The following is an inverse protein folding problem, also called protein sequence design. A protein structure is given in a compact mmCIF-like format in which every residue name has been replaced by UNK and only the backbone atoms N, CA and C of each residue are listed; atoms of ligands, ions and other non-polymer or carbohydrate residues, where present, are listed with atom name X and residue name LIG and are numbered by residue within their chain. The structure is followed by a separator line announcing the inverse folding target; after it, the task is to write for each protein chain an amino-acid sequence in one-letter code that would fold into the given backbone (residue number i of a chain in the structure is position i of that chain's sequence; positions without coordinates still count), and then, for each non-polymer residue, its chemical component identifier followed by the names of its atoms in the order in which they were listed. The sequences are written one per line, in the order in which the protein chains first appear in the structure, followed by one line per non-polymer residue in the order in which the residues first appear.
data_IF_168424554978
#
_entry.id   IF_168424554978
#
_cell.length_a   1.000
_cell.length_b   1.000
_cell.length_c   1.000
_cell.angle_alpha   90.00
_cell.angle_beta   90.00
_cell.angle_gamma   90.00
#
_symmetry.space_group_name_H-M   'P 1'
#
loop_
_entity.id
_entity.type
_entity.pdbx_description
1 polymer ?
#
# COMPACT_ATOMS: atom_id res chain seq x y z
N UNK A 1 -9.37 -0.27 -11.24
CA UNK A 1 -9.21 -1.56 -10.33
C UNK A 1 -10.60 -2.00 -9.67
N UNK A 2 -10.95 -3.29 -9.52
CA UNK A 2 -11.72 -3.68 -8.32
C UNK A 2 -11.63 -3.86 -7.25
N UNK A 3 -12.47 -2.87 -6.54
CA UNK A 3 -12.46 -2.37 -5.13
C UNK A 3 -12.13 -3.86 -4.44
N UNK A 4 -13.00 -5.08 -4.55
CA UNK A 4 -12.73 -6.17 -3.77
C UNK A 4 -11.59 -7.14 -3.95
N UNK A 5 -11.01 -6.74 -5.39
CA UNK A 5 -9.19 -6.89 -5.20
C UNK A 5 -8.41 -6.27 -4.45
N UNK A 6 -8.60 -5.22 -4.29
CA UNK A 6 -7.56 -4.38 -3.96
C UNK A 6 -7.80 -4.75 -2.27
N UNK A 7 -8.97 -4.96 -1.51
CA UNK A 7 -9.01 -5.68 -0.56
C UNK A 7 -8.66 -6.80 0.28
N UNK A 8 -9.03 -7.68 -0.82
CA UNK A 8 -8.31 -9.34 -0.50
C UNK A 8 -7.02 -9.36 -0.59
N UNK A 9 -6.23 -8.78 -1.81
CA UNK A 9 -4.71 -8.71 -1.77
C UNK A 9 -4.43 -7.83 -0.44
N UNK A 10 -4.67 -6.85 -0.31
CA UNK A 10 -3.95 -5.88 1.06
C UNK A 10 -4.40 -6.88 2.49
N UNK A 11 -5.26 -7.92 2.66
CA UNK A 11 -5.67 -8.80 3.39
C UNK A 11 -4.41 -9.87 3.52
N UNK A 12 -4.29 -10.22 2.33
CA UNK A 12 -3.36 -11.05 2.03
C UNK A 12 -1.93 -11.13 2.52
N UNK A 13 -1.43 -9.49 2.37
CA UNK A 13 -0.38 -9.00 2.87
C UNK A 13 -0.09 -8.34 3.99
N UNK A 14 -0.72 -7.85 4.94
CA UNK A 14 -1.00 -7.74 6.40
C UNK A 14 -0.72 -8.98 7.32
N UNK A 15 -1.46 -10.38 6.50
CA UNK A 15 -1.65 -11.56 6.84
C UNK A 15 0.41 -11.83 6.72
N UNK A 16 0.76 -11.42 5.81
CA UNK A 16 2.31 -12.06 5.65
C UNK A 16 3.36 -10.63 5.70
N UNK A 17 2.94 -9.92 6.41
CA UNK A 17 3.71 -8.75 6.91
C UNK A 17 4.50 -9.15 8.19
N UNK A 18 5.61 -9.09 7.90
CA UNK A 18 6.53 -9.18 9.12
C UNK A 18 6.47 -7.90 10.07
N UNK A 19 6.08 -7.62 10.98
CA UNK A 19 6.79 -6.32 11.42
C UNK A 19 7.85 -6.36 12.02
N UNK A 20 8.74 -5.20 11.30
CA UNK A 20 10.07 -4.70 11.15
C UNK A 20 9.60 -3.93 12.61
N UNK A 21 11.19 -3.20 13.09
CA UNK A 21 11.48 -2.53 14.29
C UNK A 21 11.29 -0.51 13.75
N UNK A 22 11.64 -0.71 12.06
CA UNK A 22 11.52 0.51 11.80
C UNK A 22 10.43 0.73 10.96
N UNK A 23 9.49 1.78 10.91
CA UNK A 23 8.35 2.30 10.37
C UNK A 23 8.71 2.99 8.86
N UNK A 24 9.91 3.32 8.53
CA UNK A 24 10.43 4.18 7.27
C UNK A 24 10.80 2.51 6.77
N UNK A 25 11.42 1.35 7.21
CA UNK A 25 11.87 0.55 6.37
C UNK A 25 10.39 -0.12 5.63
N UNK A 26 9.59 -0.61 6.85
CA UNK A 26 8.01 -1.57 6.26
C UNK A 26 7.59 0.14 5.04
N UNK A 27 7.19 1.54 5.47
CA UNK A 27 6.94 1.97 4.45
C UNK A 27 6.97 1.82 2.64
N UNK A 28 8.61 1.56 2.90
CA UNK A 28 9.01 1.09 1.76
C UNK A 28 9.29 0.09 0.97
N UNK A 29 8.93 -1.25 1.78
CA UNK A 29 8.45 -2.57 1.63
C UNK A 29 7.28 -2.64 1.19
N UNK A 30 6.27 -1.76 2.15
CA UNK A 30 5.22 -1.50 1.66
C UNK A 30 5.17 -0.79 0.30
N UNK A 31 5.30 0.64 0.05
CA UNK A 31 5.23 0.73 -1.37
C UNK A 31 5.99 0.12 -2.57
N UNK A 32 6.78 -0.83 -2.76
CA UNK A 32 7.09 -1.73 -3.74
C UNK A 32 5.83 -2.56 -4.05
N UNK A 33 5.64 -3.10 -2.69
CA UNK A 33 4.66 -3.95 -2.77
C UNK A 33 3.16 -3.51 -3.50
N UNK A 34 2.97 -2.60 -3.42
CA UNK A 34 1.38 -2.00 -3.58
C UNK A 34 1.98 -1.66 -5.55
N UNK A 35 3.60 -0.72 -5.91
CA UNK A 35 3.34 -0.21 -7.14
C UNK A 35 3.64 -1.63 -7.89
N UNK A 36 4.14 -2.92 -7.54
CA UNK A 36 4.52 -4.18 -8.41
C UNK A 36 3.28 -4.42 -8.60
N UNK A 37 2.39 -4.85 -7.25
CA UNK A 37 1.08 -5.14 -7.77
C UNK A 37 0.03 -4.92 -8.43
N UNK A 38 0.00 -3.43 -7.93
CA UNK A 38 -1.30 -2.49 -8.52
C UNK A 38 -0.43 -1.92 -9.37
N UNK A 39 0.49 -2.11 -10.20
CA UNK A 39 0.60 -1.04 -11.32
C UNK A 39 0.53 0.59 -11.61
N UNK A 40 1.18 0.80 -10.07
CA UNK A 40 1.50 1.91 -9.82
C UNK A 40 2.49 2.70 -9.33
N UNK A 41 2.05 4.08 -9.39
CA UNK A 41 3.72 4.62 -9.04
C UNK A 41 3.48 5.78 -8.24
N UNK A 42 4.12 5.74 -6.87
CA UNK A 42 3.69 6.57 -5.78
C UNK A 42 4.78 7.55 -5.96
N UNK A 43 4.60 8.72 -5.71
CA UNK A 43 5.61 9.88 -5.44
C UNK A 43 6.15 9.52 -4.14
N UNK A 44 7.47 10.42 -4.20
CA UNK A 44 8.28 10.50 -2.56
C UNK A 44 7.00 10.89 -1.26
N UNK A 45 6.24 11.83 -2.03
CA UNK A 45 5.34 12.65 -0.63
C UNK A 45 3.86 11.56 -0.50
N UNK A 46 3.98 10.30 -1.45
CA UNK A 46 2.96 9.02 -0.82
C UNK A 46 3.76 7.84 -0.39
N UNK A 47 5.23 8.37 -0.21
CA UNK A 47 5.81 7.19 0.36
C UNK A 47 5.71 7.87 1.76
N UNK A 48 4.80 7.91 2.60
CA UNK A 48 4.62 8.11 3.84
C UNK A 48 4.32 7.12 4.74
N UNK A 49 5.33 6.93 6.08
CA UNK A 49 4.82 5.74 6.96
C UNK A 49 3.37 6.09 7.63
N UNK A 50 2.93 7.01 7.97
CA UNK A 50 2.11 6.79 8.88
C UNK A 50 0.96 6.79 7.67
N UNK A 51 0.89 6.12 6.42
CA UNK A 51 -0.25 6.05 5.28
C UNK A 51 0.36 4.58 5.07
N UNK A 52 1.77 4.07 4.54
CA UNK A 52 1.77 2.77 4.21
C UNK A 52 2.11 1.49 5.32
N UNK A 53 1.64 2.09 6.37
CA UNK A 53 1.88 0.97 7.82
C UNK A 53 0.64 0.84 8.34
N UNK A 54 -0.52 2.34 7.95
CA UNK A 54 -1.60 2.01 8.34
C UNK A 54 -2.66 1.29 7.08
N UNK A 55 -3.47 0.16 7.69
CA UNK A 55 -4.40 -0.50 6.87
C UNK A 55 -5.47 0.18 5.79
N UNK A 56 -6.36 0.92 6.58
CA UNK A 56 -7.35 1.69 6.18
C UNK A 56 -6.80 2.94 5.07
N UNK A 57 -5.65 3.64 5.97
CA UNK A 57 -4.88 4.29 4.77
C UNK A 57 -4.47 4.04 3.48
N UNK A 58 -3.66 3.01 3.44
CA UNK A 58 -3.22 2.34 2.43
C UNK A 58 -3.95 2.14 1.52
N UNK A 59 -5.42 1.70 2.17
CA UNK A 59 -6.56 1.09 0.94
C UNK A 59 -6.85 2.59 0.25
N UNK A 60 -7.01 3.63 1.26
CA UNK A 60 -7.80 5.07 0.21
C UNK A 60 -6.54 5.11 -0.64
N UNK A 61 -5.73 4.97 -0.45
CA UNK A 61 -4.40 5.37 -0.88
C UNK A 61 -4.38 4.62 -2.89
N UNK A 62 -4.31 3.08 -2.64
CA UNK A 62 -4.99 2.47 -3.45
C UNK A 62 -5.99 2.82 -4.31
N UNK A 63 -6.93 3.12 -3.82
CA UNK A 63 -8.35 3.06 -4.22
C UNK A 63 -8.08 4.59 -5.03
N UNK A 64 -7.33 5.25 -4.14
CA UNK A 64 -8.02 6.99 -5.24
C UNK A 64 -6.88 6.96 -6.37
N UNK A 65 -5.59 6.52 -6.76
CA UNK A 65 -4.18 5.77 -7.15
C UNK A 65 -4.71 5.54 -8.63
N UNK A 66 -5.59 4.72 -8.23
CA UNK A 66 -6.27 3.48 -9.76
C UNK A 66 -7.07 3.89 -10.11
N UNK A 67 -7.48 5.19 -9.84
CA UNK A 67 -8.88 5.81 -10.70
C UNK A 67 -7.94 6.42 -11.98
N UNK A 68 -8.75 6.09 -12.86
CA UNK A 68 -8.36 7.13 -14.20
C UNK A 68 -8.93 8.69 -14.12
N UNK A 69 -8.67 9.08 -14.73
CA UNK A 69 -9.21 10.45 -15.51
C UNK A 69 -9.59 10.22 -16.63
#
# INVERSE_FOLDING_TARGET
MNIGLIDHVLAEYEHQRKAYADPALEAVRTAIFVEDVFGLTLSDDQINPAVLTDPVALRELVASTTSPD
#
